data_IF_787314438493
#
_entry.id   IF_787314438493
#
_cell.length_a   1.000
_cell.length_b   1.000
_cell.length_c   1.000
_cell.angle_alpha   90.00
_cell.angle_beta   90.00
_cell.angle_gamma   90.00
#
_symmetry.space_group_name_H-M   'P 1'
#
loop_
_entity.id
_entity.type
_entity.pdbx_description
1 polymer ?
#
# COMPACT_ATOMS: atom_id res chain seq x y z
N UNK A 1 -0.85 -0.69 14.55
CA UNK A 1 -0.23 0.22 14.41
C UNK A 1 0.36 -0.06 13.13
N UNK A 2 0.51 0.97 12.26
CA UNK A 2 1.29 0.79 11.09
C UNK A 2 2.58 1.00 10.53
N UNK A 3 3.84 0.81 9.89
CA UNK A 3 4.55 1.87 9.25
C UNK A 3 5.09 1.83 7.48
N UNK A 4 5.22 2.99 7.26
CA UNK A 4 5.31 3.15 5.83
C UNK A 4 6.87 2.91 5.97
N UNK A 5 7.47 1.66 4.46
CA UNK A 5 9.12 1.45 4.24
C UNK A 5 9.22 1.66 2.86
N UNK A 6 10.08 2.68 2.19
CA UNK A 6 10.29 2.88 0.76
C UNK A 6 11.39 2.31 0.78
N UNK A 7 11.47 1.95 -0.45
CA UNK A 7 12.58 1.52 -1.18
C UNK A 7 13.05 2.11 -2.36
N UNK A 8 13.97 2.89 -2.51
CA UNK A 8 14.48 4.05 -3.68
C UNK A 8 16.04 3.35 -3.90
N UNK A 9 16.52 3.14 -5.07
CA UNK A 9 17.93 3.41 -5.54
C UNK A 9 18.90 3.92 -5.51
N UNK A 10 18.53 5.77 -4.88
CA UNK A 10 19.59 6.42 -4.81
C UNK A 10 18.90 7.71 -4.18
N UNK A 11 19.54 8.59 -3.74
CA UNK A 11 18.98 9.48 -3.48
C UNK A 11 18.79 10.45 -4.76
N UNK A 12 17.44 11.15 -5.17
CA UNK A 12 17.45 11.90 -6.01
C UNK A 12 16.72 13.21 -6.06
N UNK A 13 16.53 14.19 -6.21
CA UNK A 13 15.84 15.38 -6.26
C UNK A 13 14.07 15.03 -6.56
N UNK A 14 13.94 14.16 -7.65
CA UNK A 14 12.60 13.46 -7.64
C UNK A 14 12.12 12.64 -6.54
N UNK A 15 12.95 11.59 -5.99
CA UNK A 15 12.93 10.85 -5.09
C UNK A 15 12.36 11.65 -3.57
N UNK A 16 13.40 12.80 -3.72
CA UNK A 16 13.21 13.97 -2.48
C UNK A 16 11.43 13.98 -2.26
N UNK A 17 10.70 14.71 -3.64
CA UNK A 17 9.89 15.51 -3.98
C UNK A 17 8.88 14.05 -3.98
N UNK A 18 8.83 12.57 -3.96
CA UNK A 18 7.90 11.68 -3.85
C UNK A 18 7.86 11.70 -2.21
N UNK A 19 8.49 11.88 -1.45
CA UNK A 19 9.34 11.35 0.07
C UNK A 19 8.05 12.65 1.05
N UNK A 20 8.34 13.69 0.08
CA UNK A 20 7.88 14.89 0.97
C UNK A 20 6.61 14.65 0.62
N UNK A 21 5.60 14.33 -0.67
CA UNK A 21 4.55 14.18 -0.90
C UNK A 21 3.74 12.87 -0.76
N UNK A 22 4.53 12.28 0.19
CA UNK A 22 4.46 11.19 1.00
C UNK A 22 4.08 11.68 2.74
N UNK A 23 5.04 12.27 2.76
CA UNK A 23 4.56 13.07 4.06
C UNK A 23 3.71 13.98 4.66
N UNK A 24 3.39 14.75 3.35
CA UNK A 24 1.95 15.81 3.33
C UNK A 24 0.71 14.42 3.14
N UNK A 25 0.76 13.71 2.91
CA UNK A 25 -0.49 12.89 2.91
C UNK A 25 -0.64 11.99 4.50
N UNK A 26 0.51 11.90 4.84
CA UNK A 26 0.68 11.03 6.12
C UNK A 26 -0.04 12.28 7.24
N UNK A 27 0.83 13.21 7.40
CA UNK A 27 0.37 14.15 8.32
C UNK A 27 -1.22 15.30 7.79
N UNK A 28 -1.70 14.64 7.06
CA UNK A 28 -3.31 15.05 6.45
C UNK A 28 -3.88 14.25 7.25
N UNK A 29 -3.27 13.05 7.22
CA UNK A 29 -4.35 11.27 7.75
C UNK A 29 -3.44 11.46 8.98
N UNK A 30 -2.77 11.94 10.45
CA UNK A 30 -2.39 11.99 11.16
C UNK A 30 -3.71 11.99 12.01
N UNK A 31 -5.48 12.77 12.22
CA UNK A 31 -6.67 12.45 12.40
C UNK A 31 -7.02 10.57 12.53
N UNK A 32 -6.69 9.99 11.62
CA UNK A 32 -7.07 8.71 11.10
C UNK A 32 -6.28 7.65 11.59
N UNK A 33 -4.62 7.90 11.22
CA UNK A 33 -3.65 7.02 11.00
C UNK A 33 -2.74 7.21 12.43
N UNK A 34 -2.90 8.34 13.48
CA UNK A 34 -1.98 8.81 14.10
C UNK A 34 -0.70 8.67 13.67
N UNK A 35 0.34 8.92 14.07
CA UNK A 35 1.95 8.73 13.70
C UNK A 35 2.26 7.38 13.05
N UNK A 36 2.89 7.60 11.44
CA UNK A 36 3.12 6.42 10.67
C UNK A 36 4.75 6.54 10.63
N UNK A 37 5.21 5.56 11.51
CA UNK A 37 6.56 5.63 11.14
C UNK A 37 7.02 5.07 10.12
N UNK A 38 8.88 5.97 9.44
CA UNK A 38 8.66 6.36 8.01
C UNK A 38 10.09 5.85 7.56
N UNK A 39 10.48 4.52 6.90
CA UNK A 39 11.92 3.98 6.85
C UNK A 39 12.15 4.00 5.27
N UNK A 40 13.03 4.65 4.97
CA UNK A 40 13.57 4.84 3.59
C UNK A 40 14.82 4.52 3.25
N UNK A 41 14.92 3.25 2.36
CA UNK A 41 15.78 3.14 2.30
C UNK A 41 16.80 3.01 0.68
N UNK A 42 17.78 3.13 0.43
CA UNK A 42 18.74 3.62 -0.56
C UNK A 42 19.10 2.68 -0.88
N UNK A 43 19.67 1.49 -1.89
CA UNK A 43 20.29 0.38 -2.38
C UNK A 43 21.55 0.69 -3.22
N UNK A 44 22.13 1.82 -3.68
CA UNK A 44 23.30 2.17 -4.44
C UNK A 44 24.21 3.29 -3.56
N UNK A 45 23.44 4.14 -2.35
CA UNK A 45 24.43 4.68 -1.58
C UNK A 45 24.96 4.00 -0.30
N UNK A 46 26.21 3.08 -0.70
CA UNK A 46 26.99 3.21 0.83
C UNK A 46 27.86 4.39 1.06
N UNK A 47 27.10 5.40 1.06
CA UNK A 47 27.92 6.73 1.69
C UNK A 47 26.97 7.32 2.65
N UNK A 48 25.79 7.18 2.67
CA UNK A 48 24.92 7.20 4.20
C UNK A 48 25.39 6.77 5.15
N UNK A 49 26.14 7.39 6.06
CA UNK A 49 25.99 6.66 7.74
C UNK A 49 24.30 6.61 7.72
N UNK A 50 23.55 5.44 8.52
CA UNK A 50 22.96 5.16 8.90
C UNK A 50 22.25 5.92 10.07
N UNK A 51 21.62 6.92 10.21
CA UNK A 51 21.34 7.92 11.23
C UNK A 51 19.71 7.22 11.97
N UNK A 52 19.63 6.13 11.35
CA UNK A 52 18.60 4.63 12.31
C UNK A 52 18.67 5.31 13.95
N UNK A 53 20.12 4.91 14.56
CA UNK A 53 19.89 4.67 15.64
C UNK A 53 19.78 5.91 16.04
N UNK A 54 20.11 7.53 16.08
CA UNK A 54 19.55 8.54 16.75
C UNK A 54 18.35 9.27 16.46
N UNK A 55 17.61 8.44 14.96
CA UNK A 55 16.56 9.11 14.79
C UNK A 55 15.22 8.20 15.69
N UNK A 56 15.79 6.55 15.93
CA UNK A 56 14.53 6.04 16.53
C UNK A 56 14.97 6.24 17.97
N UNK A 57 16.22 6.50 18.43
CA UNK A 57 15.81 6.99 20.19
C UNK A 57 14.44 8.27 20.48
N UNK A 58 14.40 9.14 19.64
CA UNK A 58 13.91 10.39 19.15
C UNK A 58 12.58 10.40 18.81
N UNK A 59 12.09 8.98 18.49
CA UNK A 59 10.63 8.69 17.99
C UNK A 59 9.91 9.10 18.41
N UNK A 60 9.91 9.18 19.88
CA UNK A 60 8.56 9.44 20.96
C UNK A 60 8.28 11.31 20.53
N UNK A 61 8.83 11.86 19.71
CA UNK A 61 9.22 13.74 20.30
C UNK A 61 8.47 14.44 18.26
N UNK A 62 8.49 13.15 17.26
CA UNK A 62 8.00 13.85 16.22
C UNK A 62 8.34 13.03 14.90
N UNK A 63 7.11 13.32 14.02
CA UNK A 63 7.05 11.99 13.09
C UNK A 63 8.39 11.95 11.95
N UNK A 64 9.04 10.96 12.31
CA UNK A 64 10.70 10.61 11.81
C UNK A 64 10.74 9.42 11.31
N UNK A 65 11.09 10.36 9.86
CA UNK A 65 11.35 9.58 8.76
C UNK A 65 12.58 9.13 9.39
N UNK A 66 13.12 7.71 9.02
CA UNK A 66 14.56 7.07 9.36
C UNK A 66 14.77 6.72 8.29
N UNK A 67 16.31 6.86 7.90
CA UNK A 67 17.20 6.31 7.08
C UNK A 67 17.67 5.33 7.07
N UNK A 68 17.76 4.55 6.29
CA UNK A 68 18.88 2.39 6.85
C UNK A 68 19.63 2.40 5.16
N UNK A 69 20.19 1.69 5.89
CA UNK A 69 20.70 0.82 4.63
C UNK A 69 20.83 -0.63 5.16
N UNK A 70 20.56 -0.59 6.63
CA UNK A 70 20.33 -1.94 7.28
C UNK A 70 19.51 -2.70 7.30
N UNK A 71 18.70 -4.01 6.95
CA UNK A 71 17.96 -5.05 7.03
C UNK A 71 17.71 -5.01 8.53
N UNK A 72 18.83 -5.16 9.30
CA UNK A 72 17.95 -4.90 10.63
C UNK A 72 17.43 -4.20 11.37
N UNK A 73 17.71 -2.88 10.57
CA UNK A 73 16.93 -1.60 10.92
C UNK A 73 15.20 -1.68 10.84
N UNK A 74 15.09 -2.12 9.46
CA UNK A 74 13.55 -2.77 9.29
C UNK A 74 13.07 -4.18 9.96
N UNK A 75 13.98 -4.79 10.25
CA UNK A 75 13.34 -5.62 11.55
C UNK A 75 13.09 -5.28 12.79
N UNK A 76 13.96 -4.13 13.13
CA UNK A 76 13.49 -3.63 14.93
C UNK A 76 12.70 -2.14 14.43
N UNK A 77 12.71 -1.83 13.74
CA UNK A 77 11.19 -0.65 12.93
C UNK A 77 9.58 -1.55 13.12
N UNK A 78 10.01 -3.44 12.41
CA UNK A 78 8.35 -3.64 12.05
C UNK A 78 8.19 -4.52 13.59
N UNK A 79 9.09 -4.71 14.49
CA UNK A 79 8.90 -5.17 16.13
C UNK A 79 7.22 -4.95 16.68
N UNK A 80 6.34 -5.59 16.26
CA UNK A 80 4.81 -5.21 16.92
C UNK A 80 4.30 -4.68 15.95
N UNK A 81 4.39 -4.65 15.02
CA UNK A 81 3.78 -3.76 14.04
C UNK A 81 2.74 -5.15 13.08
N UNK A 82 1.47 -4.37 13.11
CA UNK A 82 0.75 -5.20 12.33
C UNK A 82 0.64 -5.06 11.13
N UNK A 83 0.44 -4.06 10.66
CA UNK A 83 0.57 -4.12 9.33
C UNK A 83 2.09 -2.98 8.35
N UNK A 84 2.49 -3.10 7.09
CA UNK A 84 3.56 -3.00 7.01
C UNK A 84 2.82 -2.62 5.44
N UNK A 85 2.91 -0.55 5.29
CA UNK A 85 3.03 -0.16 3.70
C UNK A 85 4.34 -0.54 2.88
N UNK A 86 4.70 -1.21 1.85
CA UNK A 86 6.48 -1.56 1.10
C UNK A 86 6.35 -1.05 -0.11
N UNK A 87 6.76 0.48 -0.34
CA UNK A 87 6.63 1.04 -1.65
C UNK A 87 8.03 0.53 -2.42
N UNK A 88 8.60 0.38 -3.62
CA UNK A 88 9.53 -0.04 -4.35
C UNK A 88 9.48 1.01 -5.66
N UNK A 89 10.48 1.68 -6.01
CA UNK A 89 10.18 2.15 -7.50
C UNK A 89 10.63 2.10 -8.66
N UNK A 90 11.96 1.59 -8.02
CA UNK A 90 12.78 1.14 -9.81
C UNK A 90 13.46 -0.52 -9.69
N UNK A 91 13.78 -1.41 -10.87
CA UNK A 91 14.06 -3.04 -10.77
C UNK A 91 15.14 -3.39 -9.68
N UNK A 92 15.95 -2.37 -10.43
CA UNK A 92 17.54 -2.74 -10.44
C UNK A 92 18.10 -3.97 -9.38
N UNK A 93 18.99 -3.81 -7.89
CA UNK A 93 18.70 -4.44 -6.61
C UNK A 93 17.24 -4.76 -6.22
N UNK A 94 16.65 -4.01 -6.37
CA UNK A 94 15.22 -4.00 -5.50
C UNK A 94 14.30 -4.85 -5.28
N UNK A 95 14.63 -5.82 -6.35
CA UNK A 95 13.73 -6.87 -6.67
C UNK A 95 14.20 -7.83 -5.12
N UNK A 96 15.10 -8.20 -5.20
CA UNK A 96 16.22 -8.76 -4.11
C UNK A 96 15.60 -8.68 -2.78
N UNK A 97 16.07 -7.24 -2.71
CA UNK A 97 15.42 -6.58 -1.47
C UNK A 97 14.27 -7.08 -0.73
N UNK A 98 13.06 -6.43 -2.05
CA UNK A 98 11.54 -6.46 -1.65
C UNK A 98 11.46 -8.03 -1.06
N UNK A 99 12.08 -9.02 -2.00
CA UNK A 99 12.10 -10.27 -1.34
C UNK A 99 12.75 -10.35 -0.31
N UNK A 100 13.87 -10.24 -0.19
CA UNK A 100 14.60 -10.24 1.75
C UNK A 100 13.52 -9.90 2.74
N UNK A 101 12.90 -8.91 2.06
CA UNK A 101 12.04 -7.73 3.34
C UNK A 101 10.79 -8.65 3.73
N UNK A 102 10.59 -9.10 2.73
CA UNK A 102 9.00 -10.33 2.66
C UNK A 102 9.50 -11.49 3.59
N UNK A 103 10.47 -11.71 3.61
CA UNK A 103 10.87 -12.90 4.45
C UNK A 103 11.26 -12.69 5.47
N UNK A 104 11.14 -11.81 6.28
CA UNK A 104 11.19 -11.21 7.70
C UNK A 104 10.15 -10.52 8.12
N UNK A 105 9.38 -11.25 7.54
CA UNK A 105 7.93 -10.24 8.24
C UNK A 105 7.17 -12.15 8.64
N UNK A 106 6.39 -11.75 10.17
CA UNK A 106 5.65 -12.40 10.76
C UNK A 106 4.39 -13.05 10.19
N UNK A 107 4.35 -14.27 10.29
CA UNK A 107 2.61 -14.50 10.33
C UNK A 107 1.09 -13.85 10.40
N UNK A 108 1.56 -12.74 11.34
CA UNK A 108 0.84 -11.53 12.18
C UNK A 108 1.29 -10.04 11.30
N UNK A 109 1.79 -10.38 10.52
CA UNK A 109 2.21 -8.81 9.95
C UNK A 109 1.44 -8.82 8.47
N UNK A 110 1.04 -7.68 7.86
CA UNK A 110 0.39 -8.27 6.95
C UNK A 110 0.98 -6.91 5.69
N UNK A 111 1.79 -7.27 4.82
CA UNK A 111 2.73 -6.29 3.98
C UNK A 111 1.35 -5.78 2.65
N UNK A 112 1.04 -4.44 2.68
CA UNK A 112 0.57 -3.81 1.72
C UNK A 112 1.61 -3.48 1.15
N UNK A 113 2.03 -4.35 -0.38
CA UNK A 113 2.69 -3.44 -1.40
C UNK A 113 2.37 -3.21 -2.87
N UNK A 114 3.09 -1.52 -3.37
CA UNK A 114 3.01 -0.95 -4.44
C UNK A 114 4.45 -0.51 -4.44
N UNK A 115 4.56 -0.37 -6.13
CA UNK A 115 5.61 -0.20 -6.97
C UNK A 115 5.51 -0.12 -8.31
N UNK A 116 6.13 -0.06 -9.19
CA UNK A 116 6.41 0.10 -10.67
C UNK A 116 6.01 -1.61 -11.37
N UNK A 117 5.44 -1.34 -12.28
CA UNK A 117 4.42 -2.21 -12.68
C UNK A 117 5.79 -3.42 -13.14
N UNK A 118 6.92 -3.13 -13.43
CA UNK A 118 8.30 -3.80 -13.77
C UNK A 118 8.36 -4.44 -11.87
N UNK A 119 8.41 -3.88 -11.39
CA UNK A 119 9.16 -4.42 -9.73
C UNK A 119 7.52 -4.98 -9.21
N UNK A 120 6.47 -4.59 -9.63
CA UNK A 120 5.06 -5.19 -9.21
C UNK A 120 4.85 -7.14 -9.35
N UNK A 121 5.66 -6.92 -11.01
CA UNK A 121 5.32 -7.76 -11.58
C UNK A 121 7.16 -9.28 -10.83
N UNK A 122 8.15 -8.50 -10.21
CA UNK A 122 8.86 -9.81 -10.00
C UNK A 122 8.79 -10.12 -8.67
N UNK A 123 7.89 -9.06 -8.29
CA UNK A 123 7.70 -9.31 -6.71
C UNK A 123 6.43 -10.52 -6.52
N UNK A 124 5.68 -10.50 -7.24
CA UNK A 124 4.49 -11.25 -7.66
C UNK A 124 4.50 -12.48 -7.64
N UNK A 125 6.11 -12.39 -8.40
CA UNK A 125 6.54 -13.78 -9.39
C UNK A 125 8.31 -14.43 -7.77
N UNK A 126 7.96 -13.76 -7.44
CA UNK A 126 8.80 -14.24 -5.90
C UNK A 126 8.05 -15.67 -5.08
N UNK A 127 9.19 -15.95 -4.49
CA UNK A 127 8.37 -17.08 -3.35
C UNK A 127 7.77 -16.75 -2.47
N UNK A 128 8.04 -15.54 -1.91
CA UNK A 128 7.38 -14.37 -0.85
C UNK A 128 6.59 -13.58 -0.98
N UNK A 129 5.09 -13.99 -1.12
CA UNK A 129 4.35 -12.68 -1.58
C UNK A 129 3.85 -12.03 -0.47
N UNK A 130 3.29 -10.29 -0.69
CA UNK A 130 2.68 -9.99 -0.18
C UNK A 130 1.71 -10.38 0.70
N UNK A 131 0.70 -9.77 1.92
CA UNK A 131 -0.38 -9.64 2.21
C UNK A 131 -1.54 -9.71 0.80
N UNK A 132 -1.46 -8.20 0.74
CA UNK A 132 -1.86 -7.08 -0.04
C UNK A 132 -0.99 -6.33 -1.38
N UNK A 133 -2.07 -6.47 -2.33
CA UNK A 133 -1.53 -5.27 -3.85
C UNK A 133 -3.10 -4.67 -3.93
N UNK A 134 -2.75 -3.46 -4.39
CA UNK A 134 -4.01 -2.21 -4.30
C UNK A 134 -3.32 -1.77 -6.39
N UNK A 135 -4.40 -2.06 -7.02
CA UNK A 135 -3.59 -1.64 -8.10
C UNK A 135 -4.80 -1.01 -8.99
N UNK A 136 -4.95 -0.16 -9.77
CA UNK A 136 -4.93 0.81 -10.86
C UNK A 136 -5.59 0.07 -11.69
N UNK A 137 -7.10 0.08 -12.36
CA UNK A 137 -7.37 -0.66 -13.31
C UNK A 137 -6.68 -0.44 -14.47
N UNK A 138 -6.37 1.23 -15.09
CA UNK A 138 -5.85 1.38 -15.75
C UNK A 138 -3.97 0.63 -16.20
N UNK A 139 -3.58 0.48 -15.43
CA UNK A 139 -2.38 -0.75 -15.01
C UNK A 139 -2.33 -1.58 -15.42
N UNK A 140 -3.76 -2.50 -15.75
CA UNK A 140 -3.94 -3.64 -15.89
C UNK A 140 -3.60 -4.47 -17.16
N UNK A 141 -3.60 -3.34 -17.97
CA UNK A 141 -3.06 -4.20 -19.86
C UNK A 141 -1.13 -4.35 -19.18
N UNK A 142 -0.91 -3.62 -18.73
CA UNK A 142 0.65 -3.37 -18.65
C UNK A 142 1.15 -4.67 -17.65
N UNK A 143 0.40 -4.59 -16.79
CA UNK A 143 0.86 -5.41 -15.48
C UNK A 143 0.65 -6.96 -15.42
N UNK A 144 -0.81 -7.56 -16.74
CA UNK A 144 -1.14 -8.88 -17.46
C UNK A 144 0.16 -8.72 -18.90
N UNK A 145 0.09 -8.00 -19.39
CA UNK A 145 0.50 -7.82 -20.41
C UNK A 145 -0.16 -8.17 -21.63
N UNK A 146 -1.18 -7.75 -21.20
CA UNK A 146 -2.58 -8.08 -21.97
C UNK A 146 -2.94 -6.70 -22.62
N UNK A 147 -4.02 -6.70 -23.84
CA UNK A 147 -4.36 -5.47 -24.88
C UNK A 147 -5.13 -4.86 -23.87
N UNK A 148 -5.74 -3.22 -23.86
CA UNK A 148 -6.57 -2.66 -23.23
C UNK A 148 -8.06 -3.34 -24.08
N UNK A 149 -7.96 -3.93 -24.69
CA UNK A 149 -9.40 -3.79 -25.53
C UNK A 149 -9.73 -5.45 -24.77
N UNK A 150 -8.31 -6.35 -24.23
CA UNK A 150 -8.81 -7.88 -23.70
C UNK A 150 -9.63 -7.38 -22.36
N UNK A 151 -8.73 -7.16 -21.46
CA UNK A 151 -9.02 -6.09 -20.32
C UNK A 151 -10.59 -5.74 -19.91
N UNK A 152 -10.81 -5.03 -21.11
CA UNK A 152 -12.08 -4.32 -20.93
C UNK A 152 -13.03 -5.41 -21.05
N UNK A 153 -12.89 -6.55 -21.87
CA UNK A 153 -13.54 -7.58 -22.08
C UNK A 153 -13.57 -8.86 -20.62
N UNK A 154 -12.62 -8.74 -20.23
CA UNK A 154 -12.98 -9.85 -19.23
C UNK A 154 -13.16 -9.89 -17.89
N UNK A 155 -13.93 -10.61 -17.28
CA UNK A 155 -15.23 -10.51 -15.65
C UNK A 155 -14.05 -10.40 -14.93
N UNK A 156 -13.95 -9.87 -13.78
CA UNK A 156 -13.37 -9.83 -12.61
C UNK A 156 -13.25 -11.00 -12.12
N UNK A 157 -13.90 -12.34 -12.04
CA UNK A 157 -13.11 -13.69 -12.04
C UNK A 157 -12.50 -14.03 -12.87
N UNK A 158 -12.26 -14.00 -14.13
CA UNK A 158 -11.01 -14.55 -15.00
C UNK A 158 -9.77 -13.28 -14.73
N UNK A 159 -9.85 -11.91 -14.39
CA UNK A 159 -8.16 -11.33 -13.89
C UNK A 159 -7.97 -11.65 -12.80
N UNK A 160 -8.65 -11.95 -11.28
CA UNK A 160 -8.42 -12.63 -10.47
C UNK A 160 -7.11 -13.77 -10.07
N UNK A 161 -8.08 -14.32 -11.31
CA UNK A 161 -7.21 -16.02 -11.43
C UNK A 161 -5.85 -16.16 -12.02
N UNK A 162 -5.57 -14.63 -12.79
CA UNK A 162 -4.15 -14.43 -13.23
C UNK A 162 -3.02 -15.53 -12.67
N UNK A 163 -2.60 -16.57 -13.07
CA UNK A 163 -1.20 -16.76 -12.10
C UNK A 163 -0.43 -15.65 -11.70
N UNK A 164 -0.40 -14.36 -11.92
CA UNK A 164 0.80 -13.18 -11.44
C UNK A 164 -0.18 -13.19 -9.68
N UNK A 165 -1.29 -13.48 -9.76
CA UNK A 165 -2.30 -13.32 -8.68
C UNK A 165 -1.94 -14.34 -7.42
N UNK A 166 -1.56 -15.30 -7.74
CA UNK A 166 -1.30 -16.53 -7.28
C UNK A 166 -1.18 -16.55 -5.78
N UNK A 167 -1.40 -16.87 -4.56
CA UNK A 167 -1.00 -17.11 -3.07
C UNK A 167 -0.71 -15.54 -3.05
N UNK A 168 -1.51 -14.70 -3.44
CA UNK A 168 -2.01 -12.98 -2.61
C UNK A 168 -3.04 -12.97 -1.67
N UNK A 169 -2.95 -13.21 -0.62
CA UNK A 169 -4.03 -13.06 0.07
C UNK A 169 -5.49 -11.97 -0.17
N UNK A 170 -5.12 -10.64 -0.72
CA UNK A 170 -5.36 -9.70 -0.64
C UNK A 170 -5.29 -8.88 -2.43
N UNK A 171 -6.02 -9.04 -3.37
CA UNK A 171 -5.92 -7.98 -4.73
C UNK A 171 -7.25 -7.19 -4.94
N UNK A 172 -6.72 -5.82 -4.49
CA UNK A 172 -7.67 -5.04 -5.10
C UNK A 172 -7.46 -4.12 -6.43
N UNK A 173 -8.46 -4.30 -7.15
CA UNK A 173 -8.39 -3.61 -8.12
C UNK A 173 -9.54 -2.93 -8.79
N UNK A 174 -9.37 -1.76 -8.75
CA UNK A 174 -10.24 -0.30 -8.78
C UNK A 174 -9.66 1.03 -9.72
N UNK A 175 -10.53 1.31 -10.16
CA UNK A 175 -11.02 2.88 -11.10
C UNK A 175 -10.60 4.14 -9.98
N UNK A 176 -10.55 5.30 -10.92
CA UNK A 176 -10.23 6.56 -10.51
C UNK A 176 -11.15 6.54 -9.04
N UNK A 177 -12.05 6.52 -9.31
CA UNK A 177 -13.52 6.45 -8.38
C UNK A 177 -13.42 5.54 -6.69
N UNK A 178 -12.35 4.67 -7.60
CA UNK A 178 -12.42 3.48 -5.86
C UNK A 178 -13.27 2.75 -6.52
N UNK A 179 -14.16 2.88 -7.29
CA UNK A 179 -15.23 1.40 -7.69
C UNK A 179 -14.52 0.16 -8.02
N UNK A 180 -14.45 -0.56 -7.92
CA UNK A 180 -13.82 -1.97 -8.78
C UNK A 180 -14.18 -3.42 -7.97
N UNK A 181 -13.14 -3.74 -7.98
CA UNK A 181 -13.24 -5.51 -6.79
C UNK A 181 -12.50 -6.29 -6.72
N UNK A 182 -12.27 -6.92 -5.62
CA UNK A 182 -11.29 -7.71 -4.90
C UNK A 182 -11.24 -9.44 -4.42
N UNK A 183 -9.93 -9.57 -5.01
CA UNK A 183 -10.25 -10.81 -4.29
C UNK A 183 -9.51 -10.97 -2.53
N UNK A 184 -10.59 -11.75 -2.12
CA UNK A 184 -10.24 -11.55 -0.20
C UNK A 184 -9.94 -13.29 0.32
N UNK A 185 -9.10 -13.56 0.06
CA UNK A 185 -8.80 -14.91 0.63
C UNK A 185 -9.60 -16.10 -0.06
N UNK A 186 -9.35 -15.78 -1.15
CA UNK A 186 -10.31 -16.74 -2.57
C UNK A 186 -11.26 -16.41 -2.59
N UNK A 187 -12.45 -15.36 -1.86
CA UNK A 187 -13.47 -14.63 -1.74
C UNK A 187 -13.64 -13.62 -2.99
N UNK A 188 -14.46 -13.34 -3.98
CA UNK A 188 -14.50 -12.61 -4.74
C UNK A 188 -15.63 -11.47 -4.26
N UNK A 189 -15.25 -10.06 -3.97
CA UNK A 189 -16.16 -9.25 -4.15
C UNK A 189 -16.36 -8.13 -4.84
N UNK A 190 -16.98 -7.28 -5.07
CA UNK A 190 -17.57 -6.18 -5.95
C UNK A 190 -17.28 -4.85 -4.66
N UNK A 191 -16.60 -3.97 -5.45
CA UNK A 191 -16.92 -2.94 -4.52
C UNK A 191 -17.45 -1.56 -5.11
N UNK A 192 -18.60 -1.04 -4.91
CA UNK A 192 -19.29 0.35 -5.05
C UNK A 192 -19.22 1.24 -4.17
N UNK A 193 -19.38 2.49 -4.79
CA UNK A 193 -19.13 3.87 -4.30
C UNK A 193 -20.66 4.73 -4.91
N UNK A 194 -21.88 4.51 -3.59
CA UNK A 194 -22.46 5.93 -4.05
C UNK A 194 -22.82 6.76 -3.24
N UNK A 195 -23.09 8.38 -3.99
CA UNK A 195 -23.66 9.44 -3.49
C UNK A 195 -22.11 10.13 -3.09
N UNK A 196 -21.18 10.03 -3.52
CA UNK A 196 -20.00 10.42 -3.25
C UNK A 196 -19.29 11.06 -4.54
N UNK A 197 -19.05 12.40 -4.60
CA UNK A 197 -18.60 13.03 -5.66
C UNK A 197 -16.89 13.06 -5.37
N UNK A 198 -16.15 11.84 -6.47
CA UNK A 198 -14.98 11.72 -6.31
C UNK A 198 -14.62 11.49 -7.40
N UNK A 199 -13.60 12.61 -8.04
CA UNK A 199 -13.36 12.13 -9.94
C UNK A 199 -12.04 11.83 -9.17
N UNK A 200 -11.10 11.60 -8.43
CA UNK A 200 -9.90 11.05 -8.23
C UNK A 200 -9.20 10.90 -6.88
N UNK A 201 -9.05 9.20 -6.44
CA UNK A 201 -8.75 9.26 -5.04
C UNK A 201 -7.10 9.47 -5.36
N UNK A 202 -6.72 9.42 -3.93
CA UNK A 202 -4.96 9.40 -3.20
C UNK A 202 -5.40 8.06 -2.95
N UNK A 203 -3.85 7.98 -4.14
CA UNK A 203 -3.23 6.24 -4.21
C UNK A 203 -2.77 5.89 -2.75
N UNK A 204 -1.99 6.78 -2.17
CA UNK A 204 -0.87 6.64 -1.15
C UNK A 204 -1.88 6.59 0.00
N UNK A 205 -3.10 7.37 0.15
CA UNK A 205 -3.81 7.19 1.33
C UNK A 205 -4.84 6.16 0.92
N UNK A 206 -5.39 5.58 0.03
CA UNK A 206 -5.77 3.98 -0.64
C UNK A 206 -4.80 2.95 0.45
N UNK A 207 -3.31 3.07 0.01
CA UNK A 207 -2.59 1.92 0.57
C UNK A 207 -2.27 1.99 2.29
N UNK A 208 -2.01 3.54 2.52
CA UNK A 208 -2.42 3.61 4.16
C UNK A 208 -3.63 3.21 4.96
N UNK A 209 -4.94 3.42 4.06
CA UNK A 209 -5.63 2.77 5.03
C UNK A 209 -6.07 1.41 4.88
N UNK A 210 -5.46 0.71 4.08
CA UNK A 210 -5.94 -0.74 3.79
C UNK A 210 -5.23 -1.10 4.79
N UNK A 211 -3.71 -0.77 5.31
CA UNK A 211 -2.89 -1.00 6.10
C UNK A 211 -3.37 -1.03 7.19
N UNK A 212 -4.20 -0.15 7.43
CA UNK A 212 -4.90 0.10 8.77
C UNK A 212 -6.27 -0.57 8.59
N UNK A 213 -6.58 -0.94 7.69
CA UNK A 213 -7.70 -2.05 8.26
C UNK A 213 -6.91 -3.38 8.50
N UNK A 214 -5.97 -3.47 7.96
CA UNK A 214 -5.20 -5.23 7.87
C UNK A 214 -4.70 -5.36 9.01
N UNK A 215 -4.56 -4.11 9.86
CA UNK A 215 -3.39 -4.34 10.94
C UNK A 215 -4.38 -4.82 12.27
N UNK A 216 -5.55 -4.85 12.07
CA UNK A 216 -6.58 -5.23 12.85
C UNK A 216 -7.02 -6.46 12.19
N UNK A 217 -6.92 -7.72 12.66
CA UNK A 217 -7.07 -9.32 12.19
C UNK A 217 -9.05 -9.74 12.30
N UNK A 218 -9.65 -8.58 13.32
CA UNK A 218 -10.99 -9.16 13.90
C UNK A 218 -11.85 -8.14 12.64
N UNK A 219 -11.57 -7.41 11.85
CA UNK A 219 -12.19 -6.77 10.65
C UNK A 219 -12.47 -7.29 9.70
N UNK A 220 -13.65 -7.05 9.06
CA UNK A 220 -14.06 -7.91 7.74
C UNK A 220 -13.69 -7.08 6.47
N UNK A 221 -13.48 -7.84 5.52
CA UNK A 221 -13.33 -7.63 4.12
C UNK A 221 -14.10 -5.59 4.00
N UNK A 222 -15.50 -5.63 4.30
CA UNK A 222 -16.14 -4.19 4.29
C UNK A 222 -15.31 -3.28 4.93
N UNK A 223 -14.91 -3.53 5.82
CA UNK A 223 -14.25 -2.54 7.04
C UNK A 223 -12.75 -2.34 6.52
N UNK A 224 -12.22 -3.35 5.91
CA UNK A 224 -10.58 -2.91 5.44
C UNK A 224 -10.90 -2.04 4.09
N UNK A 225 -11.24 -2.10 3.37
CA UNK A 225 -11.75 -1.29 2.41
C UNK A 225 -12.21 0.02 2.38
N UNK A 226 -13.27 -0.02 3.47
CA UNK A 226 -13.63 1.28 3.85
C UNK A 226 -12.58 1.69 4.37
N UNK A 227 -12.01 1.41 5.14
CA UNK A 227 -10.44 1.98 5.73
C UNK A 227 -9.47 2.77 4.48
N UNK A 228 -9.66 1.90 3.40
CA UNK A 228 -8.80 1.88 2.14
C UNK A 228 -9.29 3.65 1.55
N UNK A 229 -10.37 3.19 1.21
CA UNK A 229 -11.70 4.14 0.44
C UNK A 229 -11.68 5.66 1.28
N UNK A 230 -11.87 5.62 2.39
CA UNK A 230 -11.75 7.21 3.58
C UNK A 230 -10.75 7.55 3.23
N UNK A 231 -9.52 6.72 3.49
CA UNK A 231 -7.90 7.33 3.70
C UNK A 231 -7.76 7.94 2.37
N UNK A 232 -7.99 7.22 1.45
CA UNK A 232 -7.47 7.56 0.13
C UNK A 232 -8.62 9.08 -0.33
N UNK A 233 -9.90 9.39 0.46
CA UNK A 233 -10.56 10.16 0.12
C UNK A 233 -10.23 11.77 0.50
N UNK A 234 -9.49 11.43 2.26
CA UNK A 234 -9.33 12.31 2.91
C UNK A 234 -7.78 12.85 2.80
N UNK A 235 -7.56 11.96 1.92
CA UNK A 235 -5.49 12.52 1.34
C UNK A 235 -5.72 13.34 -0.19
N UNK A 236 -7.06 13.43 -0.26
CA UNK A 236 -6.95 14.22 -1.50
C UNK A 236 -6.89 16.10 -0.92
N UNK A 237 -5.97 16.80 -1.27
CA UNK A 237 -5.40 17.96 -1.24
C UNK A 237 -6.53 18.95 -1.69
N UNK A 238 -7.25 19.74 -0.60
CA UNK A 238 -8.10 21.26 -0.29
C UNK A 238 -9.93 20.36 -0.24
N UNK A 239 -9.84 19.18 0.29
CA UNK A 239 -11.06 18.55 1.00
C UNK A 239 -10.77 19.27 2.60
N UNK A 240 -11.78 19.86 2.92
CA UNK A 240 -11.76 20.03 4.43
C UNK A 240 -12.71 18.57 4.93
N UNK A 241 -12.29 17.99 4.70
CA UNK A 241 -13.10 16.31 5.41
C UNK A 241 -12.68 16.15 6.78
N UNK A 242 -13.80 16.52 7.43
CA UNK A 242 -13.85 15.40 8.39
C UNK A 242 -14.35 14.76 8.86
N UNK A 243 -13.41 14.21 9.17
CA UNK A 243 -13.59 12.74 9.02
C UNK A 243 -14.52 12.06 9.85
N UNK A 244 -16.00 11.47 9.12
CA UNK A 244 -16.68 10.83 9.49
C UNK A 244 -17.00 9.49 9.21
N UNK A 245 -16.27 8.79 9.71
CA UNK A 245 -16.87 6.87 9.51
C UNK A 245 -18.08 6.37 9.43
N UNK A 246 -19.15 7.29 9.92
CA UNK A 246 -20.31 6.71 9.74
C UNK A 246 -21.32 7.65 8.85
N UNK A 247 -20.52 8.25 8.44
CA UNK A 247 -21.00 8.88 6.33
C UNK A 247 -20.95 8.02 5.91
N UNK A 248 -19.29 7.28 5.93
CA UNK A 248 -19.21 6.73 4.61
C UNK A 248 -19.56 5.34 4.73
N UNK A 249 -20.61 4.86 5.98
CA UNK A 249 -21.15 3.33 6.52
C UNK A 249 -22.30 3.09 5.00
N UNK A 250 -22.70 4.12 4.50
CA UNK A 250 -23.97 3.67 3.55
C UNK A 250 -23.38 4.50 1.97
N UNK A 251 -22.31 4.54 1.81
CA UNK A 251 -21.55 5.19 0.80
C UNK A 251 -20.57 4.22 -0.28
N UNK A 252 -20.05 3.25 0.82
CA UNK A 252 -18.77 2.23 0.26
C UNK A 252 -19.72 0.97 0.56
N UNK A 253 -20.24 0.38 -0.79
CA UNK A 253 -20.61 -0.80 -0.44
C UNK A 253 -19.30 -2.04 -0.98
N UNK A 254 -19.46 -2.96 0.00
CA UNK A 254 -18.40 -3.89 -0.34
C UNK A 254 -19.63 -5.32 -0.37
N UNK A 255 -19.70 -6.39 -1.84
CA UNK A 255 -20.66 -7.41 -1.57
C UNK A 255 -19.67 -8.49 -2.43
N UNK A 256 -20.22 -9.51 -1.61
CA UNK A 256 -19.52 -10.69 -1.89
C UNK A 256 -20.68 -11.31 -3.06
N UNK A 257 -19.57 -11.77 -4.08
CA UNK A 257 -20.56 -12.09 -5.42
C UNK A 257 -20.18 -13.53 -5.52
N UNK A 258 -19.23 -14.19 -4.85
CA UNK A 258 -19.20 -15.76 -4.61
C UNK A 258 -18.32 -16.09 -3.56
#
# INVERSE_FOLDING_TARGET
>A
MIVSVNLFQQQTPEVQQKIAEQQKVMEHLYPILNDVPTLVFFTDDSQMDSLFEQQFIQLNDQPSILYSHDEQDYQTLIEGIGAIVLTADKVDNTQMMCQSLLTKVTDNQRVVFDGCDDILKLVLSGDSKPYAICVQENRLSNLLSLSKETISTMLPSEIMTDPLFEDVPFVFIYNEAGIGYLNHTDELYDVSIEHLDVSKLNHTGMLLGLAKGLSDEEKSTEEIVTDGIVCAISAIENQDVVFDKHFYKDKINVIKLA
#
